data_IF_320213267660
#
_entry.id   IF_320213267660
#
_cell.length_a   1.000
_cell.length_b   1.000
_cell.length_c   1.000
_cell.angle_alpha   90.00
_cell.angle_beta   90.00
_cell.angle_gamma   90.00
#
_symmetry.space_group_name_H-M   'P 1'
#
loop_
_entity.id
_entity.type
_entity.pdbx_description
1 polymer ?
#
# COMPACT_ATOMS: atom_id res chain seq x y z
N UNK A 1 -8.73 6.16 -15.36
CA UNK A 1 -8.52 5.43 -14.23
C UNK A 1 -7.50 5.29 -13.50
N UNK A 2 -5.99 5.16 -14.47
CA UNK A 2 -4.61 5.23 -13.62
C UNK A 2 -4.11 6.91 -13.08
N UNK A 3 -4.65 8.14 -13.60
CA UNK A 3 -4.08 9.22 -13.06
C UNK A 3 -5.56 9.29 -11.70
N UNK A 4 -6.68 8.68 -11.74
CA UNK A 4 -7.41 8.70 -10.09
C UNK A 4 -6.30 7.88 -9.23
N UNK A 5 -5.44 6.95 -9.47
CA UNK A 5 -4.93 6.10 -8.64
C UNK A 5 -3.73 6.80 -8.37
N UNK A 6 -2.84 7.36 -9.11
CA UNK A 6 -1.87 8.42 -8.83
C UNK A 6 -2.30 9.17 -7.93
N UNK A 7 -3.25 10.25 -8.01
CA UNK A 7 -4.21 11.75 -7.41
C UNK A 7 -4.00 10.91 -6.06
N UNK A 8 -4.68 9.95 -5.65
CA UNK A 8 -5.16 9.54 -4.64
C UNK A 8 -4.16 8.86 -4.11
N UNK A 9 -3.26 8.47 -4.50
CA UNK A 9 -1.98 7.28 -3.81
C UNK A 9 -1.67 8.92 -3.58
N UNK A 10 -0.69 10.01 -3.84
CA UNK A 10 -0.14 11.36 -3.64
C UNK A 10 -0.77 11.44 -2.65
N UNK A 11 -2.34 11.64 -2.44
CA UNK A 11 -3.00 12.52 -1.41
C UNK A 11 -2.76 11.51 -0.18
N UNK A 12 -3.09 10.32 0.00
CA UNK A 12 -3.23 9.02 0.74
C UNK A 12 -1.51 9.16 1.43
N UNK A 13 -0.32 9.29 0.59
CA UNK A 13 0.96 9.32 1.13
C UNK A 13 1.57 10.53 2.16
N UNK A 14 1.11 12.06 1.70
CA UNK A 14 0.91 12.85 2.28
C UNK A 14 -0.01 13.10 3.60
N UNK A 15 -0.76 12.37 3.43
CA UNK A 15 -1.87 12.36 4.69
C UNK A 15 -1.36 11.55 5.84
N UNK A 16 -0.78 10.13 5.00
CA UNK A 16 -0.19 9.30 6.52
C UNK A 16 0.90 10.14 6.93
N UNK A 17 1.65 10.52 6.44
CA UNK A 17 3.17 11.34 6.51
C UNK A 17 3.61 12.38 7.36
N UNK A 18 1.78 13.04 7.48
CA UNK A 18 1.33 14.54 8.39
C UNK A 18 1.06 13.60 9.61
N UNK A 19 0.58 12.44 9.40
CA UNK A 19 0.44 11.85 10.94
C UNK A 19 1.66 11.25 11.46
N UNK A 20 3.33 10.70 10.57
CA UNK A 20 4.01 10.00 11.14
C UNK A 20 4.81 11.25 11.50
N UNK A 21 4.58 12.53 10.96
CA UNK A 21 5.70 13.62 11.23
C UNK A 21 4.90 14.19 12.34
N UNK A 22 3.71 14.33 13.15
CA UNK A 22 3.42 14.57 13.63
C UNK A 22 3.54 13.69 15.39
N UNK A 23 3.57 12.51 14.79
CA UNK A 23 3.94 11.90 15.97
C UNK A 23 5.57 11.85 16.42
N UNK A 24 6.09 12.03 15.67
CA UNK A 24 7.90 12.14 15.73
C UNK A 24 8.29 13.35 16.43
N UNK A 25 7.33 14.65 16.09
CA UNK A 25 7.57 15.71 16.82
C UNK A 25 7.21 15.58 18.14
N UNK A 26 6.10 15.31 17.95
CA UNK A 26 5.69 14.93 20.14
C UNK A 26 6.59 14.22 20.76
N UNK A 27 7.17 13.17 20.22
CA UNK A 27 8.38 12.18 20.40
C UNK A 27 9.87 13.16 20.79
N UNK A 28 9.56 13.81 19.70
CA UNK A 28 11.00 15.03 19.76
C UNK A 28 10.67 15.91 21.09
N UNK A 29 9.89 16.84 21.33
CA UNK A 29 9.41 17.50 22.27
C UNK A 29 9.24 16.93 23.48
N UNK A 30 9.43 15.43 23.48
CA UNK A 30 9.16 14.70 25.01
C UNK A 30 11.16 14.49 25.30
N UNK A 31 11.90 14.19 24.38
CA UNK A 31 12.61 13.77 24.66
C UNK A 31 13.33 12.36 24.27
N UNK A 32 12.36 11.79 24.17
CA UNK A 32 12.87 10.54 23.10
C UNK A 32 13.40 10.37 22.26
N UNK A 33 13.61 11.28 20.93
CA UNK A 33 14.50 10.98 19.85
C UNK A 33 15.24 13.59 20.28
N UNK A 34 16.45 12.46 19.28
CA UNK A 34 17.22 14.07 19.61
C UNK A 34 17.21 14.67 17.84
N UNK A 35 16.43 13.66 16.73
CA UNK A 35 16.46 14.61 15.71
C UNK A 35 14.40 14.18 15.56
N UNK A 36 14.49 15.05 14.41
CA UNK A 36 12.95 14.99 13.62
C UNK A 36 12.85 14.53 12.34
N UNK A 37 12.63 13.31 11.32
CA UNK A 37 12.66 13.24 10.32
C UNK A 37 13.06 14.04 9.10
N UNK A 38 12.25 15.10 8.97
CA UNK A 38 13.17 16.20 8.16
C UNK A 38 14.62 16.43 8.01
N UNK A 39 14.71 16.67 9.59
CA UNK A 39 16.07 16.59 9.72
C UNK A 39 16.99 15.29 9.38
N UNK A 40 16.58 14.17 9.43
CA UNK A 40 17.00 13.15 9.13
C UNK A 40 17.26 13.03 8.09
N UNK A 41 15.84 13.24 6.87
CA UNK A 41 16.31 13.48 5.56
C UNK A 41 17.35 14.58 4.88
N UNK A 42 16.94 15.51 5.72
CA UNK A 42 18.22 16.81 5.39
C UNK A 42 19.97 15.95 5.38
N UNK A 43 20.07 15.42 6.34
CA UNK A 43 20.78 14.80 6.48
C UNK A 43 21.76 14.14 4.90
N UNK A 44 20.80 13.43 4.55
CA UNK A 44 21.44 12.97 3.29
C UNK A 44 22.08 13.91 2.35
N UNK A 45 21.62 15.45 2.04
CA UNK A 45 22.30 16.32 1.71
C UNK A 45 22.90 17.35 2.20
N UNK A 46 23.04 17.22 3.47
CA UNK A 46 23.93 18.64 4.10
C UNK A 46 24.65 17.83 4.88
N UNK A 47 25.77 18.85 5.48
CA UNK A 47 26.66 18.47 6.80
C UNK A 47 26.14 18.95 7.72
N UNK A 48 26.25 18.63 9.38
CA UNK A 48 25.95 18.87 10.43
C UNK A 48 25.29 19.64 10.65
N UNK A 49 25.99 20.96 10.42
CA UNK A 49 25.81 22.47 10.45
C UNK A 49 24.89 22.80 9.76
N UNK A 50 24.80 22.39 8.78
CA UNK A 50 23.59 22.77 8.06
C UNK A 50 22.00 22.51 8.16
N UNK A 51 21.70 21.24 8.42
CA UNK A 51 20.61 20.51 8.84
C UNK A 51 20.06 21.46 9.93
N UNK A 52 20.03 21.56 10.68
CA UNK A 52 19.28 22.51 11.46
C UNK A 52 18.90 24.48 11.29
N UNK A 53 19.72 24.04 9.70
CA UNK A 53 19.44 26.05 9.43
C UNK A 53 17.49 25.46 8.77
N UNK A 54 17.11 26.84 8.62
CA UNK A 54 15.97 27.29 7.95
C UNK A 54 15.86 26.41 6.45
N UNK A 55 16.91 26.29 5.76
CA UNK A 55 16.95 25.44 4.42
C UNK A 55 17.30 24.28 4.71
N UNK A 56 17.98 23.83 5.30
CA UNK A 56 18.04 22.76 5.83
C UNK A 56 16.58 21.92 5.97
N UNK A 57 15.70 22.76 6.89
CA UNK A 57 14.69 22.31 7.03
C UNK A 57 13.51 22.03 5.98
N UNK A 58 13.35 23.32 5.03
CA UNK A 58 12.78 23.20 3.54
C UNK A 58 13.36 22.25 2.82
N UNK A 59 14.78 22.03 2.55
CA UNK A 59 15.21 20.78 1.69
C UNK A 59 14.85 19.36 2.27
N UNK A 60 14.83 19.15 3.50
CA UNK A 60 14.70 18.20 4.50
C UNK A 60 13.31 17.44 4.11
N UNK A 61 11.98 18.27 4.36
CA UNK A 61 11.03 18.56 4.23
C UNK A 61 10.37 18.39 2.95
N UNK A 62 11.07 18.86 1.94
CA UNK A 62 10.45 18.93 0.96
C UNK A 62 11.24 17.42 0.04
N UNK A 63 12.03 16.95 0.43
CA UNK A 63 12.36 15.34 0.33
C UNK A 63 11.41 14.35 0.87
N UNK A 64 11.28 14.63 1.93
CA UNK A 64 10.27 13.70 2.70
C UNK A 64 8.99 13.87 1.81
N UNK A 65 8.11 14.39 1.72
CA UNK A 65 7.23 15.15 1.31
C UNK A 65 7.24 14.18 -0.28
N UNK A 66 8.00 14.08 -1.36
CA UNK A 66 8.41 13.49 -2.54
C UNK A 66 8.31 12.38 -2.07
N UNK A 67 8.78 11.69 -1.04
CA UNK A 67 9.33 10.08 -0.80
C UNK A 67 7.63 9.85 -0.62
N UNK A 68 6.99 10.25 0.38
CA UNK A 68 6.14 9.71 0.96
C UNK A 68 4.79 10.14 -0.09
N UNK A 69 4.89 10.83 -1.27
CA UNK A 69 3.91 10.98 -2.32
C UNK A 69 4.14 9.81 -3.02
N UNK A 70 5.43 9.57 -3.47
CA UNK A 70 5.89 8.06 -3.75
C UNK A 70 4.84 6.75 -3.81
N UNK A 71 5.53 6.99 -2.16
CA UNK A 71 5.41 5.62 -1.51
C UNK A 71 3.72 5.04 -1.59
N UNK A 72 2.94 6.36 -0.91
CA UNK A 72 1.92 6.76 -1.21
C UNK A 72 0.84 6.24 -2.53
N UNK A 73 1.82 6.43 -3.58
CA UNK A 73 1.18 5.78 -4.81
C UNK A 73 1.23 4.42 -4.93
N UNK A 74 3.11 3.94 -4.71
CA UNK A 74 3.06 2.47 -4.33
C UNK A 74 1.94 1.40 -3.60
N UNK A 75 1.99 2.43 -2.92
CA UNK A 75 0.89 1.65 -1.69
C UNK A 75 -0.61 0.94 -2.41
N UNK A 76 -1.15 2.41 -3.15
CA UNK A 76 -2.22 2.15 -4.20
C UNK A 76 -2.05 1.12 -5.12
N UNK A 77 -1.36 1.09 -5.72
CA UNK A 77 -1.18 0.23 -6.50
C UNK A 77 -0.77 -1.43 -5.83
N UNK A 78 -0.04 -1.48 -4.78
CA UNK A 78 -0.11 -2.66 -4.33
C UNK A 78 -1.51 -3.05 -3.94
N UNK A 79 -2.06 -2.33 -3.31
CA UNK A 79 -3.54 -2.65 -2.79
C UNK A 79 -4.58 -2.68 -3.67
N UNK A 80 -4.55 -2.21 -5.10
CA UNK A 80 -5.04 -2.15 -6.43
C UNK A 80 -4.76 -3.95 -7.28
N UNK A 81 -3.56 -4.11 -6.77
CA UNK A 81 -3.41 -5.71 -7.72
C UNK A 81 -3.41 -6.31 -6.48
N UNK A 82 -3.64 -6.36 -5.29
CA UNK A 82 -3.69 -7.67 -4.59
C UNK A 82 -4.58 -7.43 -3.29
N UNK A 83 -5.86 -6.74 -3.63
CA UNK A 83 -6.80 -6.33 -3.15
C UNK A 83 -7.09 -5.65 -2.09
N UNK A 84 -8.45 -5.72 -1.47
CA UNK A 84 -8.72 -4.58 -0.13
C UNK A 84 -8.69 -5.66 1.31
N UNK A 85 -8.64 -6.54 0.74
CA UNK A 85 -8.64 -7.91 1.99
C UNK A 85 -7.60 -7.21 3.13
N UNK A 86 -7.67 -7.61 4.20
CA UNK A 86 -6.53 -7.22 5.07
C UNK A 86 -6.04 -5.92 5.12
N UNK A 87 -6.83 -4.87 4.76
CA UNK A 87 -6.17 -4.09 4.20
C UNK A 87 -4.99 -2.90 5.72
N UNK A 88 -5.43 -3.29 6.64
CA UNK A 88 -4.54 -2.80 7.71
C UNK A 88 -3.60 -3.45 8.27
N UNK A 89 -3.97 -5.05 7.82
CA UNK A 89 -2.16 -5.62 8.19
C UNK A 89 -1.30 -5.70 7.06
N UNK A 90 -1.71 -5.09 5.81
CA UNK A 90 -1.14 -4.72 4.46
C UNK A 90 -0.44 -3.28 4.56
N UNK A 91 -1.37 -2.36 5.26
CA UNK A 91 -0.88 -1.21 5.80
C UNK A 91 0.48 -1.21 6.85
N UNK A 92 0.32 -1.67 8.24
CA UNK A 92 0.90 -2.17 8.76
C UNK A 92 2.83 -2.45 8.22
N UNK A 93 2.22 -3.67 7.51
CA UNK A 93 3.64 -4.44 6.75
C UNK A 93 4.21 -3.76 6.01
N UNK A 94 3.32 -3.09 4.84
CA UNK A 94 4.20 -2.14 4.13
C UNK A 94 5.32 -0.87 4.96
N UNK A 95 4.29 -0.11 5.84
CA UNK A 95 4.82 0.89 6.38
C UNK A 95 6.16 0.22 7.12
N UNK A 96 6.24 -0.66 8.50
CA UNK A 96 7.44 -1.73 8.47
C UNK A 96 8.31 -2.20 7.86
N UNK A 97 8.27 -2.55 6.48
CA UNK A 97 8.94 -3.21 5.32
C UNK A 97 9.67 -1.53 4.54
N UNK A 98 9.22 -0.56 4.76
CA UNK A 98 9.82 0.61 4.25
C UNK A 98 10.77 1.04 5.18
N UNK A 99 10.19 0.83 7.00
CA UNK A 99 11.35 1.12 7.85
C UNK A 99 12.33 0.30 7.65
N UNK A 100 12.45 -0.64 7.72
CA UNK A 100 13.68 -1.58 7.61
C UNK A 100 14.31 -1.57 6.60
N UNK A 101 13.90 -1.36 5.03
CA UNK A 101 14.77 -1.27 3.69
C UNK A 101 15.18 0.42 3.83
N UNK A 102 14.14 0.72 3.67
CA UNK A 102 14.78 2.86 3.56
C UNK A 102 15.36 3.20 4.35
N UNK A 103 15.11 3.13 5.70
CA UNK A 103 15.41 4.13 7.07
C UNK A 103 16.46 2.81 7.66
N UNK A 104 16.32 1.81 7.59
CA UNK A 104 17.44 1.00 8.73
C UNK A 104 18.22 0.18 7.16
N UNK A 105 18.15 0.05 6.44
CA UNK A 105 19.40 -0.21 5.93
C UNK A 105 20.39 0.91 4.93
N UNK A 106 19.33 1.73 4.62
CA UNK A 106 19.58 2.85 3.15
C UNK A 106 20.48 4.00 4.54
N UNK A 107 19.52 4.78 5.07
CA UNK A 107 19.42 6.01 5.31
C UNK A 107 20.29 6.10 6.43
N UNK A 108 20.00 5.13 7.18
CA UNK A 108 20.74 5.38 8.66
C UNK A 108 22.29 5.30 8.39
N UNK A 109 22.52 4.34 7.50
CA UNK A 109 23.84 3.99 7.15
C UNK A 109 24.72 5.27 6.44
N UNK A 110 24.07 6.07 5.15
CA UNK A 110 24.25 7.29 5.46
C UNK A 110 24.27 8.26 6.06
N UNK A 111 23.59 8.09 7.21
CA UNK A 111 23.51 10.10 7.97
C UNK A 111 24.42 9.46 9.26
N UNK A 112 24.98 8.35 9.39
CA UNK A 112 25.26 7.87 10.75
C UNK A 112 26.03 9.17 10.90
N UNK A 113 27.48 9.55 10.38
CA UNK A 113 28.27 10.51 10.91
C UNK A 113 27.50 11.68 10.98
N UNK A 114 26.65 12.30 10.33
CA UNK A 114 25.90 13.91 10.25
C UNK A 114 24.47 13.56 11.72
N UNK A 115 24.15 12.80 11.38
CA UNK A 115 22.94 12.16 12.90
C UNK A 115 23.07 10.65 13.75
N UNK A 116 24.03 10.68 14.79
CA UNK A 116 24.21 9.68 15.50
C UNK A 116 22.90 8.48 15.39
N UNK A 117 22.65 7.17 15.20
CA UNK A 117 21.29 6.62 15.60
C UNK A 117 21.69 7.19 17.16
N UNK A 118 20.54 6.75 18.03
CA UNK A 118 20.00 6.63 19.37
C UNK A 118 19.14 5.42 19.58
N UNK A 119 18.84 4.42 20.37
CA UNK A 119 18.48 3.31 20.63
C UNK A 119 16.61 3.84 21.01
N UNK A 120 16.87 4.71 21.63
CA UNK A 120 15.13 5.18 21.70
C UNK A 120 14.76 6.14 20.04
N UNK A 121 15.80 6.83 20.07
CA UNK A 121 15.43 7.58 18.68
C UNK A 121 14.87 6.37 17.56
N UNK A 122 15.57 4.97 17.34
CA UNK A 122 15.64 4.24 16.38
C UNK A 122 13.98 3.32 16.90
N UNK A 123 13.59 2.94 18.33
CA UNK A 123 12.39 2.56 18.51
C UNK A 123 11.35 3.29 18.35
N UNK A 124 11.53 5.28 18.14
CA UNK A 124 10.58 5.62 17.38
C UNK A 124 10.31 5.96 16.21
N UNK A 125 11.34 5.55 15.65
CA UNK A 125 10.98 5.46 14.30
C UNK A 125 10.11 4.30 13.49
N UNK A 126 10.25 3.50 14.57
CA UNK A 126 9.41 1.72 14.34
C UNK A 126 7.96 2.34 14.59
N UNK A 127 7.99 3.12 15.67
CA UNK A 127 6.64 3.05 15.81
C UNK A 127 6.22 4.32 15.40
N UNK A 128 6.58 5.29 14.58
CA UNK A 128 6.30 6.36 13.42
C UNK A 128 5.66 5.48 12.15
N UNK A 129 6.61 4.70 11.74
CA UNK A 129 6.54 3.69 10.01
C UNK A 129 5.30 2.97 10.89
N UNK A 130 4.86 2.41 11.83
CA UNK A 130 3.71 1.43 12.06
C UNK A 130 2.67 2.42 12.38
N UNK A 131 2.64 3.41 12.29
CA UNK A 131 1.07 4.68 12.40
C UNK A 131 1.72 5.08 11.03
N UNK A 132 2.34 5.25 10.45
CA UNK A 132 2.74 5.84 8.49
C UNK A 132 1.45 4.35 8.12
N UNK A 133 1.67 3.22 8.71
CA UNK A 133 1.19 2.26 7.87
C UNK A 133 0.38 1.90 7.63
N UNK A 134 -0.50 2.59 9.31
CA UNK A 134 -2.06 2.60 9.96
C UNK A 134 -2.19 3.43 8.98
N UNK A 135 -2.06 4.93 9.04
CA UNK A 135 -2.69 5.92 8.30
C UNK A 135 -2.68 6.01 6.63
N UNK A 136 -1.97 5.13 5.92
CA UNK A 136 -2.13 4.82 4.70
C UNK A 136 -3.29 3.93 4.67
N UNK A 137 -3.17 2.81 5.74
CA UNK A 137 -4.99 1.74 5.35
C UNK A 137 -5.92 2.87 5.51
N UNK A 138 -5.58 3.75 6.59
CA UNK A 138 -7.05 4.59 6.97
C UNK A 138 -7.28 5.72 5.81
N UNK A 139 -6.57 6.18 5.06
CA UNK A 139 -6.71 7.80 4.08
C UNK A 139 -7.29 6.69 2.66
N UNK A 140 -6.58 5.11 2.70
CA UNK A 140 -7.14 4.29 1.68
C UNK A 140 -8.66 4.25 1.93
N UNK A 141 -8.99 3.89 2.58
CA UNK A 141 -10.29 3.14 3.05
C UNK A 141 -10.84 4.73 3.22
N UNK A 142 -10.85 5.84 3.49
CA UNK A 142 -11.82 6.70 3.40
C UNK A 142 -11.66 7.84 1.83
N UNK A 143 -10.43 7.29 1.02
CA UNK A 143 -10.38 8.59 0.30
C UNK A 143 -10.47 7.26 -1.36
N UNK A 144 -9.97 6.03 -1.44
CA UNK A 144 -9.83 5.10 -2.50
C UNK A 144 -10.99 4.64 -2.70
N UNK A 145 -12.12 4.48 -1.32
CA UNK A 145 -13.22 3.66 -1.46
C UNK A 145 -14.02 4.22 -2.16
N UNK A 146 -14.07 5.64 -2.36
CA UNK A 146 -15.33 6.58 -3.00
C UNK A 146 -14.97 6.74 -4.34
N UNK A 147 -13.22 6.61 -4.58
CA UNK A 147 -13.06 7.41 -6.12
C UNK A 147 -12.51 6.57 -7.13
N UNK A 148 -11.90 4.95 -6.31
CA UNK A 148 -11.42 4.02 -7.37
C UNK A 148 -11.92 2.46 -7.22
N UNK A 149 -12.60 2.16 -8.34
CA UNK A 149 -12.60 0.14 -8.14
C UNK A 149 -11.41 -0.52 -8.04
N UNK A 150 -11.48 -1.54 -6.94
CA UNK A 150 -10.40 -2.46 -6.80
C UNK A 150 -10.56 -3.52 -7.81
N UNK A 151 -9.52 -4.33 -7.67
CA UNK A 151 -9.53 -5.87 -8.38
C UNK A 151 -10.61 -6.44 -7.68
N UNK A 152 -10.94 -6.44 -6.63
CA UNK A 152 -12.01 -7.60 -6.13
C UNK A 152 -13.15 -7.11 -6.13
N UNK A 153 -13.60 -5.15 -6.38
CA UNK A 153 -14.79 -4.96 -6.79
C UNK A 153 -15.08 -5.20 -8.03
N UNK A 154 -14.26 -5.04 -8.92
CA UNK A 154 -14.27 -5.55 -10.07
C UNK A 154 -15.04 -7.23 -10.65
N UNK A 155 -14.10 -8.21 -10.10
CA UNK A 155 -14.76 -9.16 -9.86
C UNK A 155 -15.78 -9.57 -9.25
N UNK A 156 -16.65 -8.78 -8.38
CA UNK A 156 -17.45 -9.14 -7.76
C UNK A 156 -18.58 -8.16 -8.36
N UNK A 157 -18.57 -7.37 -9.78
CA UNK A 157 -19.46 -6.92 -10.39
C UNK A 157 -20.81 -7.10 -11.66
N UNK A 158 -21.40 -7.40 -11.52
CA UNK A 158 -22.72 -8.13 -12.08
C UNK A 158 -22.19 -8.88 -13.55
N UNK A 159 -21.09 -7.73 -14.46
CA UNK A 159 -20.86 -7.93 -15.83
C UNK A 159 -19.81 -9.24 -15.80
N UNK A 160 -19.17 -9.70 -14.47
CA UNK A 160 -18.68 -11.12 -14.47
C UNK A 160 -19.32 -12.25 -14.53
N UNK A 161 -20.89 -11.96 -13.49
CA UNK A 161 -21.42 -13.01 -13.42
C UNK A 161 -22.35 -13.22 -14.62
N UNK A 162 -22.77 -12.32 -15.50
CA UNK A 162 -23.52 -12.76 -16.82
C UNK A 162 -22.34 -12.89 -17.69
N UNK A 163 -21.36 -12.73 -17.87
CA UNK A 163 -20.63 -13.53 -19.03
C UNK A 163 -20.34 -15.11 -18.35
N UNK A 164 -20.57 -15.25 -17.38
CA UNK A 164 -20.90 -16.77 -16.73
C UNK A 164 -21.73 -17.39 -17.17
N UNK A 165 -22.90 -16.58 -17.12
CA UNK A 165 -24.42 -17.62 -17.41
C UNK A 165 -24.34 -17.79 -19.12
N UNK A 166 -23.28 -16.81 -19.91
CA UNK A 166 -23.80 -16.88 -21.36
C UNK A 166 -22.33 -17.80 -22.05
N UNK A 167 -22.17 -18.64 -21.06
CA UNK A 167 -20.97 -19.49 -21.60
C UNK A 167 -21.97 -20.73 -22.35
N UNK A 168 -22.16 -21.21 -23.58
CA UNK A 168 -22.88 -22.36 -23.89
C UNK A 168 -22.42 -23.34 -22.87
N UNK A 169 -23.47 -24.28 -22.93
CA UNK A 169 -23.70 -25.71 -21.56
C UNK A 169 -23.00 -26.87 -22.86
N UNK A 170 -21.80 -26.96 -22.54
CA UNK A 170 -21.12 -28.41 -23.59
C UNK A 170 -22.12 -28.87 -24.60
N UNK A 171 -22.46 -29.06 -25.67
CA UNK A 171 -23.50 -29.78 -26.12
C UNK A 171 -22.92 -31.52 -26.52
N UNK A 172 -22.31 -31.97 -24.99
CA UNK A 172 -22.02 -33.30 -25.36
C UNK A 172 -23.19 -34.29 -24.07
N UNK A 173 -24.07 -34.13 -24.15
CA UNK A 173 -25.12 -34.62 -22.99
C UNK A 173 -26.43 -34.72 -23.63
N UNK A 174 -27.04 -34.37 -24.71
CA UNK A 174 -28.47 -34.51 -25.58
C UNK A 174 -28.39 -35.45 -26.79
N UNK A 175 -27.14 -36.59 -27.08
CA UNK A 175 -27.48 -37.08 -27.79
C UNK A 175 -27.23 -39.13 -27.39
N UNK A 176 -27.72 -39.59 -26.62
CA UNK A 176 -27.82 -41.06 -25.86
C UNK A 176 -29.24 -40.94 -25.26
N UNK A 177 -30.43 -40.59 -25.78
CA UNK A 177 -31.61 -41.44 -25.47
C UNK A 177 -32.96 -41.74 -26.47
N UNK A 178 -32.51 -42.15 -27.73
CA UNK A 178 -33.07 -42.31 -28.34
C UNK A 178 -32.57 -43.87 -29.97
N UNK A 179 -32.68 -45.22 -29.20
CA UNK A 179 -32.45 -46.30 -30.04
C UNK A 179 -32.54 -47.40 -29.15
N UNK A 180 -33.82 -48.39 -28.65
CA UNK A 180 -33.85 -49.54 -28.33
C UNK A 180 -35.15 -49.76 -28.20
N UNK A 181 -36.22 -49.94 -28.94
CA UNK A 181 -37.33 -50.05 -29.03
C UNK A 181 -37.50 -51.09 -30.53
N UNK A 182 -37.91 -52.57 -29.95
CA UNK A 182 -38.45 -53.36 -30.99
C UNK A 182 -37.47 -53.77 -32.00
N UNK A 183 -37.13 -55.41 -31.77
CA UNK A 183 -37.11 -56.01 -32.73
C UNK A 183 -37.32 -57.41 -32.16
N UNK A 184 -39.29 -57.98 -31.72
CA UNK A 184 -39.28 -58.83 -31.60
C UNK A 184 -39.54 -59.94 -32.53
N UNK A 185 -38.72 -61.13 -32.09
CA UNK A 185 -38.70 -62.06 -33.34
C UNK A 185 -40.27 -62.79 -33.80
N UNK A 186 -40.72 -63.23 -34.72
CA UNK A 186 -41.78 -63.99 -35.24
C UNK A 186 -41.57 -65.66 -34.92
N UNK A 187 -42.92 -66.12 -34.28
CA UNK A 187 -42.61 -67.38 -33.74
C UNK A 187 -43.16 -68.75 -35.32
N UNK A 188 -41.89 -69.36 -35.76
CA UNK A 188 -42.42 -70.38 -36.44
C UNK A 188 -43.53 -71.49 -36.35
N UNK A 189 -44.67 -71.95 -36.74
CA UNK A 189 -45.36 -72.86 -37.05
C UNK A 189 -44.58 -74.27 -37.41
#
# INVERSE_FOLDING_TARGET
MLKNKMMVGILVGILADTVKLTFNYITFRLGFTSAVFWQLIAALFLTKEDVFTPAGLLIGGTADIIVASFLGVVFIYFIYYTGKENLWIKGIGFGLLVWVSMFGVFLQQLIRNTIPPESSGILVTIAAHFLYGLSLAAFTKLLAGKLIPFNDDLKNSELVKSFKISTPVPMKKLSVKKKLKAFKKPHKI
#
